data_IF_300257061640
#
_entry.id   IF_300257061640
#
_cell.length_a   1.000
_cell.length_b   1.000
_cell.length_c   1.000
_cell.angle_alpha   90.00
_cell.angle_beta   90.00
_cell.angle_gamma   90.00
#
_symmetry.space_group_name_H-M   'P 1'
#
loop_
_entity.id
_entity.type
_entity.pdbx_description
1 polymer ?
#
# COMPACT_ATOMS: atom_id res chain seq x y z
N UNK A 1 17.44 -11.43 -8.77
CA UNK A 1 18.19 -10.12 -7.77
C UNK A 1 16.65 -9.60 -7.20
N UNK A 2 16.91 -9.23 -5.94
CA UNK A 2 16.07 -8.38 -5.33
C UNK A 2 16.33 -6.78 -5.85
N UNK A 3 15.52 -6.00 -6.25
CA UNK A 3 15.65 -4.37 -6.36
C UNK A 3 16.23 -3.73 -5.17
N UNK A 4 17.03 -2.58 -5.44
CA UNK A 4 17.88 -1.58 -4.29
C UNK A 4 16.34 -0.69 -4.25
N UNK A 5 16.42 -0.25 -2.99
CA UNK A 5 15.26 0.80 -2.22
C UNK A 5 14.83 2.01 -3.07
N UNK A 6 16.47 2.48 -3.48
CA UNK A 6 16.34 3.36 -4.94
C UNK A 6 16.14 2.72 -6.22
N UNK A 7 16.21 1.65 -6.74
CA UNK A 7 15.35 1.33 -7.89
C UNK A 7 13.86 0.85 -7.75
N UNK A 8 13.71 0.27 -6.12
CA UNK A 8 11.96 0.55 -6.19
C UNK A 8 10.71 1.36 -6.06
N UNK A 9 12.23 2.65 -5.25
CA UNK A 9 11.45 3.62 -5.29
C UNK A 9 11.31 4.76 -6.96
N UNK A 10 12.25 4.19 -7.75
CA UNK A 10 12.12 4.75 -9.26
C UNK A 10 11.16 4.19 -9.93
N UNK A 11 10.73 2.82 -9.66
CA UNK A 11 10.11 2.35 -10.04
C UNK A 11 8.45 2.69 -9.88
N UNK A 12 8.45 3.37 -8.66
CA UNK A 12 6.95 3.60 -8.30
C UNK A 12 6.92 4.81 -8.82
N UNK A 13 7.93 5.98 -9.05
CA UNK A 13 7.83 6.82 -9.48
C UNK A 13 7.35 6.94 -10.94
N UNK A 14 8.05 6.44 -11.73
CA UNK A 14 8.18 6.00 -13.25
C UNK A 14 6.58 5.66 -13.30
N UNK A 15 5.84 4.95 -12.50
CA UNK A 15 4.48 4.45 -13.28
C UNK A 15 3.55 5.29 -12.88
N UNK A 16 3.78 6.02 -11.61
CA UNK A 16 2.99 6.70 -11.45
C UNK A 16 2.96 8.13 -12.33
N UNK A 17 4.45 8.65 -12.95
CA UNK A 17 4.23 9.72 -14.06
C UNK A 17 3.95 8.99 -14.80
N UNK A 18 4.00 8.02 -15.79
CA UNK A 18 3.47 7.78 -16.96
C UNK A 18 1.99 7.20 -16.87
N UNK A 19 1.70 6.34 -16.02
CA UNK A 19 0.34 5.46 -16.05
C UNK A 19 -0.45 5.69 -14.71
N UNK A 20 -0.24 6.85 -13.93
CA UNK A 20 -0.91 7.48 -12.83
C UNK A 20 -2.40 8.05 -12.83
N UNK A 21 -3.14 8.40 -13.75
CA UNK A 21 -3.90 9.00 -14.36
C UNK A 21 -5.11 7.90 -15.09
N UNK A 22 -4.63 6.46 -15.18
CA UNK A 22 -4.88 5.73 -16.13
C UNK A 22 -6.19 5.31 -15.44
N UNK A 23 -7.03 5.49 -16.22
CA UNK A 23 -8.68 4.64 -15.43
C UNK A 23 -9.19 3.23 -15.96
N UNK A 24 -8.60 2.68 -17.05
CA UNK A 24 -8.58 1.54 -17.80
C UNK A 24 -7.61 0.43 -17.32
N UNK A 25 -7.64 -0.12 -16.15
CA UNK A 25 -7.17 -1.23 -15.39
C UNK A 25 -8.04 -1.87 -14.41
N UNK A 26 -7.50 -3.51 -13.89
CA UNK A 26 -8.23 -3.79 -13.92
C UNK A 26 -7.32 -4.64 -12.40
N UNK A 27 -8.10 -4.46 -11.33
CA UNK A 27 -7.48 -4.31 -9.62
C UNK A 27 -7.76 -6.58 -9.88
N UNK A 28 -6.46 -6.96 -10.08
CA UNK A 28 -6.27 -8.20 -9.99
C UNK A 28 -5.15 -8.52 -8.48
N UNK A 29 -5.72 -9.56 -7.75
CA UNK A 29 -4.86 -10.42 -6.66
C UNK A 29 -3.23 -10.47 -6.86
N UNK A 30 -2.91 -10.55 -8.11
CA UNK A 30 -1.68 -10.42 -8.82
C UNK A 30 -1.46 -8.97 -8.88
N UNK A 31 -2.08 -7.88 -9.78
CA UNK A 31 -1.64 -6.84 -9.16
C UNK A 31 -1.29 -5.94 -7.98
N UNK A 32 -2.05 -6.59 -7.07
CA UNK A 32 -1.70 -5.85 -5.53
C UNK A 32 -0.31 -6.59 -4.95
N UNK A 33 -0.58 -7.91 -4.99
CA UNK A 33 0.66 -8.56 -4.70
C UNK A 33 1.80 -7.87 -5.24
N UNK A 34 1.98 -7.64 -7.11
CA UNK A 34 2.91 -7.07 -7.58
C UNK A 34 3.32 -5.90 -7.04
N UNK A 35 2.48 -4.59 -6.81
CA UNK A 35 2.34 -3.21 -6.09
C UNK A 35 3.32 -3.48 -4.89
N UNK A 36 2.46 -4.27 -3.80
CA UNK A 36 2.79 -4.16 -2.44
C UNK A 36 4.19 -4.44 -2.34
N UNK A 37 4.75 -5.82 -2.82
CA UNK A 37 6.05 -6.18 -2.94
C UNK A 37 7.22 -4.89 -3.79
N UNK A 38 6.59 -4.71 -4.49
CA UNK A 38 7.82 -2.97 -4.98
C UNK A 38 7.82 -2.00 -3.48
N UNK A 39 6.11 -1.77 -2.94
CA UNK A 39 5.93 -0.91 -2.28
C UNK A 39 7.16 -0.73 -0.82
N UNK A 40 7.05 -2.52 -0.59
CA UNK A 40 7.41 -2.46 0.51
C UNK A 40 9.10 -2.68 0.49
N UNK A 41 9.56 -2.75 -0.57
CA UNK A 41 10.79 -2.62 -0.49
C UNK A 41 11.41 -0.90 -0.44
N UNK A 42 10.17 0.01 -1.52
CA UNK A 42 10.32 1.27 -1.52
C UNK A 42 10.21 2.23 -0.23
N UNK A 43 9.04 1.96 0.50
CA UNK A 43 8.72 2.58 1.54
C UNK A 43 9.02 1.79 2.92
N UNK A 44 8.84 0.37 3.07
CA UNK A 44 9.16 -0.39 4.75
C UNK A 44 10.73 -1.04 4.04
N UNK A 45 11.95 -0.84 3.86
CA UNK A 45 12.99 -1.21 3.05
C UNK A 45 13.21 -2.70 3.17
N UNK A 46 11.65 -3.34 2.75
CA UNK A 46 11.79 -4.72 2.88
C UNK A 46 11.50 -5.44 4.06
N UNK A 47 11.13 -4.45 5.30
CA UNK A 47 10.90 -5.30 6.40
C UNK A 47 8.69 -5.74 6.63
N UNK A 48 8.37 -5.35 6.17
CA UNK A 48 6.86 -6.26 6.01
C UNK A 48 6.93 -7.65 5.56
N UNK A 49 6.43 -8.59 6.54
CA UNK A 49 5.91 -9.78 6.25
C UNK A 49 5.10 -9.59 5.28
N UNK A 50 5.14 -10.58 4.39
CA UNK A 50 3.83 -11.28 3.62
C UNK A 50 2.76 -11.14 4.40
N UNK A 51 1.69 -10.26 3.84
CA UNK A 51 0.17 -10.70 4.18
C UNK A 51 -0.22 -11.88 3.86
N UNK A 52 -1.27 -12.51 5.12
CA UNK A 52 -1.51 -13.97 4.73
C UNK A 52 -2.61 -14.03 3.57
N UNK A 53 -3.51 -12.61 3.28
CA UNK A 53 -4.20 -12.90 2.22
C UNK A 53 -3.97 -11.86 1.22
N UNK A 54 -4.56 -11.89 0.77
CA UNK A 54 -5.22 -10.78 -0.42
C UNK A 54 -6.18 -10.79 -1.13
N UNK A 55 -7.25 -9.99 -1.02
CA UNK A 55 -8.80 -10.11 -1.37
C UNK A 55 -9.19 -8.83 -1.99
N UNK A 56 -9.23 -8.79 -2.95
CA UNK A 56 -10.15 -8.19 -4.23
C UNK A 56 -11.67 -8.24 -4.37
N UNK A 57 -12.26 -7.57 -3.64
CA UNK A 57 -14.03 -7.57 -3.52
C UNK A 57 -14.16 -5.91 -2.93
N UNK A 58 -15.57 -5.64 -3.44
CA UNK A 58 -15.89 -4.04 -2.72
C UNK A 58 -15.95 -4.36 -0.98
N UNK A 59 -15.28 -3.43 -0.92
CA UNK A 59 -15.16 -2.86 0.82
C UNK A 59 -16.36 -1.93 1.12
N UNK A 60 -17.47 -1.76 2.33
CA UNK A 60 -18.42 -1.42 2.45
C UNK A 60 -17.37 0.06 3.10
N UNK A 61 -17.88 0.95 2.47
CA UNK A 61 -17.78 2.39 3.23
C UNK A 61 -16.04 2.60 3.12
N UNK A 62 -15.28 2.08 2.55
CA UNK A 62 -13.99 2.45 2.24
C UNK A 62 -12.99 1.78 0.51
N UNK A 63 -12.28 2.12 0.83
CA UNK A 63 -11.76 1.81 -0.66
C UNK A 63 -10.49 0.81 -0.41
N UNK A 64 -10.11 -0.01 1.06
CA UNK A 64 -9.17 -0.71 1.42
C UNK A 64 -9.26 -0.81 2.84
N UNK A 65 -8.88 -2.21 3.12
CA UNK A 65 -9.18 -2.57 4.76
C UNK A 65 -7.70 -3.29 5.13
N UNK A 66 -7.07 -3.13 6.54
CA UNK A 66 -6.15 -4.40 7.01
C UNK A 66 -6.76 -5.15 8.10
N UNK A 67 -7.04 -6.05 7.84
CA UNK A 67 -7.43 -6.98 8.86
C UNK A 67 -6.34 -7.91 9.60
N UNK A 68 -6.67 -7.78 11.20
CA UNK A 68 -5.36 -8.65 12.15
C UNK A 68 -5.36 -10.21 11.51
N UNK A 69 -4.92 -10.87 11.59
CA UNK A 69 -5.05 -12.09 11.75
C UNK A 69 -4.35 -13.19 12.66
N UNK A 70 -4.40 -14.40 12.84
CA UNK A 70 -3.82 -15.29 14.17
C UNK A 70 -2.14 -15.25 13.92
N UNK A 71 -2.09 -14.34 12.64
CA UNK A 71 -0.18 -14.72 12.25
C UNK A 71 0.60 -13.60 12.18
N UNK A 72 -0.41 -12.23 12.69
CA UNK A 72 1.02 -11.23 12.51
C UNK A 72 1.03 -10.57 11.40
N UNK A 73 0.80 -11.20 10.22
CA UNK A 73 1.15 -10.62 8.78
C UNK A 73 0.10 -9.90 8.46
N UNK A 74 -1.43 -9.85 9.07
CA UNK A 74 -2.14 -9.53 8.63
C UNK A 74 -3.18 -9.65 7.51
N UNK A 75 -4.11 -9.71 6.85
CA UNK A 75 -5.19 -9.88 5.49
C UNK A 75 -5.03 -8.08 4.59
N UNK A 76 -4.80 -7.96 3.35
CA UNK A 76 -4.99 -7.02 2.72
C UNK A 76 -6.08 -6.86 1.97
N UNK A 77 -7.36 -6.20 2.77
CA UNK A 77 -8.27 -5.93 1.17
C UNK A 77 -8.18 -4.74 0.40
N UNK A 78 -8.92 -5.25 -0.93
CA UNK A 78 -8.96 -3.55 -2.00
C UNK A 78 -9.96 -4.46 -2.51
N UNK A 79 -10.60 -2.52 -2.65
CA UNK A 79 -12.07 -2.60 -3.29
C UNK A 79 -11.55 -2.35 -4.62
N UNK A 80 -12.20 -2.98 -5.73
CA UNK A 80 -11.84 -3.27 -7.21
C UNK A 80 -11.99 -1.82 -7.97
N UNK A 81 -13.30 -1.09 -7.51
CA UNK A 81 -13.41 -0.19 -7.88
C UNK A 81 -12.57 1.54 -7.56
N UNK A 82 -11.38 1.56 -7.87
CA UNK A 82 -10.53 2.45 -7.29
C UNK A 82 -9.95 2.77 -8.78
N UNK A 83 -10.70 4.35 -8.97
CA UNK A 83 -10.49 4.61 -10.57
C UNK A 83 -9.64 5.19 -10.66
N UNK A 84 -8.25 5.21 -10.45
CA UNK A 84 -6.99 5.45 -10.90
C UNK A 84 -6.01 4.46 -10.98
N UNK A 85 -5.03 4.48 -11.23
CA UNK A 85 -4.03 3.50 -10.61
C UNK A 85 -3.11 4.57 -9.50
N UNK A 86 -2.75 5.83 -9.97
CA UNK A 86 -2.44 6.71 -8.62
C UNK A 86 -3.04 6.13 -7.47
N UNK A 87 -4.77 6.24 -7.20
CA UNK A 87 -5.49 5.96 -6.26
C UNK A 87 -5.34 4.83 -5.36
N UNK A 88 -5.27 3.71 -6.65
CA UNK A 88 -4.16 2.23 -6.55
C UNK A 88 -3.39 2.21 -5.57
N UNK A 89 -2.43 2.90 -5.94
CA UNK A 89 -0.97 2.69 -5.38
C UNK A 89 -1.21 3.31 -3.89
N UNK A 90 -1.81 4.61 -3.76
CA UNK A 90 -1.99 5.67 -2.48
C UNK A 90 -3.25 4.74 -1.35
N UNK A 91 -4.24 4.38 -2.20
CA UNK A 91 -4.80 2.92 -0.77
C UNK A 91 -3.85 1.69 -0.69
N UNK A 92 -3.15 1.37 -1.50
CA UNK A 92 -2.03 0.32 -0.94
C UNK A 92 -1.24 0.34 0.28
N UNK A 93 -0.81 1.44 -0.40
CA UNK A 93 0.51 2.21 1.09
C UNK A 93 -0.06 2.37 2.16
N UNK A 94 -1.21 2.99 2.19
CA UNK A 94 -2.23 3.59 3.44
C UNK A 94 -2.33 1.80 3.94
N UNK A 95 -2.82 0.70 3.28
CA UNK A 95 -2.87 -0.37 4.20
C UNK A 95 -1.96 -1.15 4.64
N UNK A 96 -0.54 -1.05 3.66
CA UNK A 96 0.74 -1.24 4.42
C UNK A 96 1.25 -0.22 5.71
N UNK A 97 1.05 0.95 5.96
CA UNK A 97 0.97 1.73 6.95
C UNK A 97 0.27 0.90 8.15
N UNK A 98 -0.78 0.43 8.01
CA UNK A 98 -1.98 -0.66 8.88
C UNK A 98 -1.39 -1.42 9.39
N UNK A 99 -0.36 -2.28 8.11
CA UNK A 99 0.35 -4.10 8.39
C UNK A 99 1.23 -3.34 9.40
N UNK A 100 1.90 -2.45 9.05
CA UNK A 100 3.49 -1.61 9.92
C UNK A 100 3.26 -2.17 11.20
N UNK A 101 1.73 -1.03 11.27
CA UNK A 101 1.44 -0.15 12.39
C UNK A 101 0.99 -1.70 13.30
N UNK A 102 0.81 -2.41 12.91
CA UNK A 102 -0.15 -3.64 13.68
C UNK A 102 1.20 -4.50 14.09
N UNK A 103 1.95 -4.82 13.17
CA UNK A 103 3.50 -5.77 12.89
C UNK A 103 4.61 -5.48 14.39
N UNK A 104 4.58 -3.93 14.20
CA UNK A 104 5.65 -3.10 15.25
C UNK A 104 5.12 -2.81 16.46
N UNK A 105 3.54 -2.42 16.51
CA UNK A 105 3.15 -1.34 17.97
C UNK A 105 1.72 -2.10 17.92
N UNK A 106 1.68 -3.06 17.89
CA UNK A 106 -0.20 -3.43 17.98
C UNK A 106 -1.01 -2.87 18.21
N UNK A 107 -1.30 -2.22 17.28
CA UNK A 107 -2.34 -1.12 16.95
C UNK A 107 -2.26 -0.17 15.90
N UNK A 108 -3.43 -0.40 15.62
CA UNK A 108 -3.91 0.47 14.44
C UNK A 108 -4.36 2.05 14.55
N UNK A 109 -3.90 2.67 14.54
CA UNK A 109 -3.93 4.18 15.13
C UNK A 109 -4.05 5.28 13.99
N UNK A 110 -4.61 6.01 13.09
CA UNK A 110 -4.29 7.64 12.67
C UNK A 110 -4.12 8.64 13.64
N UNK A 111 -3.03 8.06 14.46
CA UNK A 111 -2.66 8.83 15.34
C UNK A 111 -1.22 10.11 14.81
N UNK A 112 -0.46 10.50 15.98
CA UNK A 112 0.88 11.11 15.26
C UNK A 112 1.72 10.46 14.36
N UNK A 113 1.66 8.88 14.42
CA UNK A 113 2.44 8.02 13.66
C UNK A 113 2.68 7.89 12.31
N UNK A 114 1.27 8.18 12.60
CA UNK A 114 0.99 7.79 10.97
C UNK A 114 0.62 8.85 9.91
N UNK A 115 0.94 10.48 10.87
CA UNK A 115 0.95 11.30 9.88
C UNK A 115 3.09 11.35 10.14
N UNK A 116 3.59 10.67 10.45
CA UNK A 116 5.32 10.47 10.30
C UNK A 116 5.23 9.86 8.82
N UNK A 117 4.34 8.95 8.17
CA UNK A 117 3.76 8.26 7.00
C UNK A 117 4.02 9.03 6.24
N UNK A 118 3.43 10.18 6.38
CA UNK A 118 3.23 11.09 4.87
C UNK A 118 4.54 11.77 4.27
N UNK A 119 5.01 12.25 5.09
CA UNK A 119 6.45 12.62 4.25
C UNK A 119 7.19 11.93 4.19
N UNK A 120 7.66 10.75 4.47
CA UNK A 120 8.17 9.25 3.90
C UNK A 120 7.82 8.98 2.54
N UNK A 121 6.19 9.12 2.50
CA UNK A 121 5.47 8.07 1.33
C UNK A 121 5.58 9.44 0.35
N UNK A 122 5.55 10.45 0.58
CA UNK A 122 5.33 11.84 -0.36
C UNK A 122 7.19 11.74 -1.02
N UNK A 123 8.07 11.76 0.12
CA UNK A 123 9.34 11.81 -0.62
C UNK A 123 9.58 10.51 -1.56
N UNK A 124 9.85 9.51 -0.89
CA UNK A 124 10.01 8.04 -1.36
C UNK A 124 9.50 7.58 -3.04
N UNK A 125 7.87 7.81 -2.95
CA UNK A 125 7.14 7.53 -3.65
C UNK A 125 6.10 8.08 -4.46
N UNK A 126 5.84 9.17 -3.97
CA UNK A 126 5.49 10.40 -4.55
C UNK A 126 3.70 10.67 -4.93
N UNK A 127 3.49 10.08 -3.96
CA UNK A 127 1.59 10.16 -3.54
C UNK A 127 1.73 10.63 -2.24
N UNK A 128 0.44 11.31 -1.99
CA UNK A 128 0.05 11.89 -1.05
C UNK A 128 -1.19 11.07 0.13
N UNK A 129 -0.24 10.44 1.16
CA UNK A 129 -1.39 9.90 2.34
C UNK A 129 -2.36 10.98 2.72
N UNK A 130 -3.56 10.46 2.55
CA UNK A 130 -4.95 11.16 2.71
C UNK A 130 -5.53 10.06 4.21
N UNK A 131 -6.14 10.55 5.10
CA UNK A 131 -6.49 10.23 6.52
C UNK A 131 -7.21 8.86 6.05
N UNK A 132 -8.27 9.23 5.62
CA UNK A 132 -9.66 8.51 4.77
C UNK A 132 -9.30 7.83 3.58
N UNK A 133 -9.43 6.63 3.75
CA UNK A 133 -9.48 6.28 2.45
C UNK A 133 -10.53 5.04 2.75
#
# INVERSE_FOLDING_TARGET
MKRTNAQARKKVKKHLERYGRQTNFVITQRLVMHWWSALNQAVFDGSLPKPVEIVVKPVKGAYGETLPTNCDNGSIHIDPELSTREFFITVLVHEMVHQYEMVHYGEMTHGPKFYEWKEIIEEQVGVKLMRDY
#
